data_IF_057466350243
#
_entry.id   IF_057466350243
#
_cell.length_a   1.000
_cell.length_b   1.000
_cell.length_c   1.000
_cell.angle_alpha   90.00
_cell.angle_beta   90.00
_cell.angle_gamma   90.00
#
_symmetry.space_group_name_H-M   'P 1'
#
loop_
_entity.id
_entity.type
_entity.pdbx_description
1 polymer ?
#
# COMPACT_ATOMS: atom_id res chain seq x y z
N UNK A 1 -7.37 -12.60 -1.45
CA UNK A 1 -6.82 -13.35 -0.30
C UNK A 1 -7.76 -13.87 0.00
N UNK A 2 -7.65 -14.89 1.18
CA UNK A 2 -8.95 -15.40 1.86
C UNK A 2 -8.63 -14.74 3.36
N UNK A 3 -9.76 -14.43 3.88
CA UNK A 3 -10.04 -13.75 5.11
C UNK A 3 -11.40 -14.60 5.56
N UNK A 4 -11.08 -15.24 6.36
CA UNK A 4 -11.99 -16.73 7.32
C UNK A 4 -12.83 -17.81 6.18
N UNK A 5 -13.70 -17.60 5.59
CA UNK A 5 -14.15 -18.20 4.73
C UNK A 5 -14.84 -17.54 3.31
N UNK A 6 -14.04 -16.43 3.41
CA UNK A 6 -13.89 -15.74 2.18
C UNK A 6 -13.29 -15.19 1.53
N UNK A 7 -13.33 -15.46 0.54
CA UNK A 7 -12.43 -14.88 -0.94
C UNK A 7 -12.37 -13.71 -1.70
N UNK A 8 -11.28 -12.46 -0.81
CA UNK A 8 -11.64 -11.09 -1.29
C UNK A 8 -10.53 -10.98 -2.43
N UNK A 9 -11.11 -9.76 -3.17
CA UNK A 9 -10.49 -9.79 -4.56
C UNK A 9 -10.97 -8.16 -4.67
N UNK A 10 -10.14 -7.69 -5.45
CA UNK A 10 -10.12 -5.88 -6.07
C UNK A 10 -10.82 -6.05 -7.48
N UNK A 11 -11.98 -5.54 -7.61
CA UNK A 11 -12.49 -5.33 -9.05
C UNK A 11 -12.85 -3.68 -9.32
N UNK A 12 -12.75 -2.86 -10.10
CA UNK A 12 -13.09 -1.82 -10.32
C UNK A 12 -13.59 -0.74 -9.20
N UNK A 13 -12.25 -0.61 -8.77
CA UNK A 13 -12.42 0.45 -7.35
C UNK A 13 -13.10 -0.47 -6.03
N UNK A 14 -13.73 -1.23 -5.91
CA UNK A 14 -14.47 -2.23 -4.84
C UNK A 14 -13.15 -3.39 -4.41
N UNK A 15 -13.91 -3.53 -3.15
CA UNK A 15 -13.22 -5.46 -2.46
C UNK A 15 -14.63 -5.96 -3.10
N UNK A 16 -14.41 -7.15 -2.76
CA UNK A 16 -15.65 -8.27 -3.60
C UNK A 16 -14.99 -9.45 -2.93
N UNK A 17 -16.48 -9.79 -1.53
CA UNK A 17 -15.97 -10.96 -0.87
C UNK A 17 -16.95 -12.50 -2.18
N UNK A 18 -16.51 -13.27 -2.18
CA UNK A 18 -16.83 -14.14 -3.01
C UNK A 18 -16.65 -15.45 -1.90
N UNK A 19 -17.76 -16.29 -2.35
CA UNK A 19 -17.68 -17.93 -1.62
C UNK A 19 -16.52 -18.31 -1.94
N UNK A 20 -15.59 -19.02 -2.41
CA UNK A 20 -14.69 -19.80 -2.67
C UNK A 20 -15.15 -21.12 -3.17
N UNK A 21 -16.13 -21.80 -2.67
CA UNK A 21 -16.25 -22.70 -3.14
C UNK A 21 -16.84 -23.03 -4.26
N UNK A 22 -17.76 -21.81 -4.92
CA UNK A 22 -18.71 -21.73 -6.13
C UNK A 22 -18.50 -20.58 -6.97
N UNK A 23 -17.62 -19.03 -6.00
CA UNK A 23 -17.36 -17.83 -6.88
C UNK A 23 -18.45 -16.98 -6.48
N UNK A 24 -19.44 -17.41 -6.06
CA UNK A 24 -20.72 -16.53 -5.94
C UNK A 24 -20.03 -15.36 -5.00
N UNK A 25 -20.45 -14.39 -5.39
CA UNK A 25 -20.39 -12.93 -4.65
C UNK A 25 -21.48 -12.72 -3.43
N UNK A 26 -20.45 -12.56 -2.00
CA UNK A 26 -21.33 -12.48 -0.82
C UNK A 26 -21.46 -11.09 -0.63
N UNK A 27 -20.68 -9.80 -0.86
CA UNK A 27 -20.52 -8.61 -0.52
C UNK A 27 -19.34 -7.84 -1.20
N UNK A 28 -19.89 -6.49 -1.78
CA UNK A 28 -19.32 -5.74 -2.23
C UNK A 28 -19.02 -4.33 -1.58
N UNK A 29 -17.87 -3.84 -1.35
CA UNK A 29 -17.73 -2.90 -0.70
C UNK A 29 -16.54 -1.57 -1.38
N UNK A 30 -17.43 -0.54 -2.16
CA UNK A 30 -16.50 0.37 -2.72
C UNK A 30 -15.76 1.23 -2.15
N UNK A 31 -14.17 1.32 -2.57
CA UNK A 31 -13.32 2.47 -2.01
C UNK A 31 -13.32 3.51 -2.36
N UNK A 32 -13.77 3.47 -4.17
CA UNK A 32 -13.67 4.04 -5.06
C UNK A 32 -15.12 4.62 -5.83
N UNK A 33 -15.57 5.72 -6.07
CA UNK A 33 -16.50 5.26 -7.37
C UNK A 33 -16.38 5.72 -8.38
N UNK A 34 -16.08 5.11 -9.70
CA UNK A 34 -15.71 5.93 -10.99
C UNK A 34 -16.88 7.31 -11.06
N UNK A 35 -15.44 8.01 -11.49
CA UNK A 35 -15.87 9.62 -12.12
C UNK A 35 -15.82 9.60 -13.31
N UNK A 36 -16.93 10.18 -14.34
CA UNK A 36 -16.52 10.63 -15.56
C UNK A 36 -17.58 10.33 -16.86
N UNK A 37 -17.13 10.98 -17.75
CA UNK A 37 -18.94 10.77 -18.75
C UNK A 37 -17.79 10.07 -19.73
N UNK A 38 -16.86 9.13 -20.03
CA UNK A 38 -16.50 8.05 -20.70
C UNK A 38 -15.73 6.72 -20.24
N UNK A 39 -15.60 6.17 -21.05
CA UNK A 39 -15.39 4.64 -20.36
C UNK A 39 -14.20 4.66 -19.46
N UNK A 40 -13.09 5.57 -20.26
CA UNK A 40 -11.51 5.53 -19.30
C UNK A 40 -11.69 6.46 -18.60
N UNK A 41 -12.35 7.57 -17.99
CA UNK A 41 -12.53 7.84 -17.07
C UNK A 41 -13.12 7.29 -15.66
N UNK A 42 -13.96 6.13 -16.01
CA UNK A 42 -14.54 5.33 -15.36
C UNK A 42 -13.87 4.00 -14.71
N UNK A 43 -12.51 3.77 -15.48
CA UNK A 43 -11.33 2.76 -14.91
C UNK A 43 -10.75 3.29 -13.68
N UNK A 44 -11.42 2.72 -12.76
CA UNK A 44 -10.86 2.63 -11.59
C UNK A 44 -10.31 1.48 -11.07
N UNK A 45 -9.07 1.13 -10.56
CA UNK A 45 -8.38 -0.37 -10.33
C UNK A 45 -8.23 -0.27 -8.83
N UNK A 46 -8.00 -1.13 -8.10
CA UNK A 46 -7.14 -1.33 -6.82
C UNK A 46 -5.82 -1.81 -7.07
N UNK A 47 -4.92 -1.15 -6.51
CA UNK A 47 -3.59 -1.51 -6.71
C UNK A 47 -2.87 -2.40 -5.62
N UNK A 48 -2.34 -2.98 -5.82
CA UNK A 48 -1.29 -3.80 -4.73
C UNK A 48 0.51 -3.49 -4.40
N UNK A 49 0.66 -3.78 -3.57
CA UNK A 49 0.07 -4.38 -2.31
C UNK A 49 -1.21 -4.01 -1.75
N UNK A 50 -1.93 -4.78 -0.80
CA UNK A 50 -2.96 -4.25 0.32
C UNK A 50 -2.45 -4.74 1.68
N UNK A 51 -3.03 -4.25 2.51
CA UNK A 51 -2.73 -4.43 3.98
C UNK A 51 -3.71 -5.17 4.88
N UNK A 52 -3.25 -6.41 5.38
CA UNK A 52 -4.50 -7.15 5.71
C UNK A 52 -3.94 -7.18 7.89
N UNK A 53 -5.03 -6.89 8.50
CA UNK A 53 -4.82 -7.63 9.89
C UNK A 53 -6.39 -8.15 10.62
N UNK A 54 -6.74 -9.08 10.71
CA UNK A 54 -7.39 -10.05 11.23
C UNK A 54 -8.91 -9.83 10.23
N UNK A 55 -9.51 -9.64 10.10
CA UNK A 55 -10.44 -9.14 8.93
C UNK A 55 -10.60 -8.22 8.25
N UNK A 56 -9.37 -6.71 8.63
CA UNK A 56 -9.20 -5.33 8.51
C UNK A 56 -8.87 -5.55 7.13
N UNK A 57 -9.18 -5.28 5.86
CA UNK A 57 -8.56 -5.43 4.63
C UNK A 57 -7.94 -4.07 4.07
N UNK A 58 -7.32 -3.30 3.89
CA UNK A 58 -6.78 -1.47 3.35
C UNK A 58 -6.35 -2.07 1.77
N UNK A 59 -7.27 -1.58 1.16
CA UNK A 59 -6.55 -1.18 0.14
C UNK A 59 -6.92 0.34 -0.75
N UNK A 60 -6.00 0.48 -1.83
CA UNK A 60 -5.77 1.78 -2.67
C UNK A 60 -6.21 1.75 -3.91
N UNK A 61 -7.32 2.22 -3.93
CA UNK A 61 -7.85 2.75 -5.40
C UNK A 61 -7.02 3.93 -5.76
N UNK A 62 -6.51 3.41 -7.31
CA UNK A 62 -5.56 4.26 -8.24
C UNK A 62 -5.73 5.37 -8.05
N UNK A 63 -4.73 6.44 -7.66
CA UNK A 63 -4.99 7.74 -7.32
C UNK A 63 -6.32 8.64 -6.96
N UNK A 64 -7.15 7.81 -6.67
CA UNK A 64 -8.09 8.54 -5.65
C UNK A 64 -8.12 8.14 -4.68
N UNK A 65 -8.87 6.89 -3.84
CA UNK A 65 -8.35 6.70 -2.40
C UNK A 65 -7.88 5.65 -1.80
N UNK A 66 -7.71 5.55 -0.37
CA UNK A 66 -6.96 4.48 0.25
C UNK A 66 -8.53 4.78 1.16
N UNK A 67 -8.49 3.04 1.29
CA UNK A 67 -9.74 2.83 2.42
C UNK A 67 -9.34 1.17 3.23
N UNK A 68 -10.44 1.03 4.31
CA UNK A 68 -10.75 -0.13 5.06
C UNK A 68 -11.89 -0.81 4.75
N UNK A 69 -11.82 -2.19 5.12
CA UNK A 69 -13.12 -2.79 4.94
C UNK A 69 -13.09 -3.87 6.22
N UNK A 70 -14.20 -3.97 6.65
CA UNK A 70 -14.19 -5.29 7.47
C UNK A 70 -14.54 -6.33 6.40
N UNK A 71 -13.73 -6.96 6.34
CA UNK A 71 -13.97 -8.11 5.03
C UNK A 71 -15.07 -9.60 5.37
N UNK A 72 -15.08 -9.46 7.23
CA UNK A 72 -15.97 -10.30 7.83
C UNK A 72 -17.06 -10.00 7.35
N UNK A 73 -17.80 -8.79 7.22
CA UNK A 73 -19.06 -7.90 6.66
C UNK A 73 -19.31 -7.81 5.48
N UNK A 74 -18.27 -7.15 4.83
CA UNK A 74 -17.99 -6.43 3.64
C UNK A 74 -18.22 -4.93 4.05
N UNK A 75 -18.42 -4.59 5.17
CA UNK A 75 -18.52 -3.57 5.35
C UNK A 75 -17.40 -2.26 5.48
N UNK A 76 -17.39 -1.15 4.58
CA UNK A 76 -16.26 -0.25 4.56
C UNK A 76 -16.40 0.91 5.98
N UNK A 77 -15.05 0.63 6.48
CA UNK A 77 -14.97 1.13 7.99
C UNK A 77 -14.70 2.58 7.97
N UNK A 78 -13.65 3.12 6.69
CA UNK A 78 -13.65 4.47 6.17
C UNK A 78 -12.90 4.54 5.13
N UNK A 79 -12.85 5.32 4.18
CA UNK A 79 -12.27 5.69 2.81
C UNK A 79 -11.34 7.49 3.39
N UNK A 80 -10.14 7.44 2.80
CA UNK A 80 -9.44 8.79 2.55
C UNK A 80 -8.86 8.93 1.16
N UNK A 81 -9.23 10.54 0.49
CA UNK A 81 -8.57 10.52 -0.58
C UNK A 81 -7.59 10.63 -0.50
N UNK A 82 -6.38 10.03 -1.70
CA UNK A 82 -4.82 9.40 -2.10
C UNK A 82 -4.52 9.58 -3.10
N UNK A 83 -3.51 10.16 -3.66
CA UNK A 83 -3.57 10.43 -5.12
C UNK A 83 -2.11 9.51 -5.06
N UNK A 84 -2.13 8.38 -4.52
CA UNK A 84 -1.26 7.41 -4.73
C UNK A 84 -1.38 6.26 -6.04
N UNK A 85 -0.66 6.15 -6.92
CA UNK A 85 -0.29 5.01 -7.87
C UNK A 85 0.51 3.81 -7.09
N UNK A 86 0.69 3.48 -6.37
CA UNK A 86 1.12 2.01 -5.91
C UNK A 86 0.21 1.59 -4.28
N UNK A 87 0.66 0.06 -4.32
CA UNK A 87 -0.21 -0.14 -3.33
C UNK A 87 0.17 0.41 -1.64
N UNK A 88 -0.22 -0.60 -0.53
CA UNK A 88 -0.56 0.19 0.59
C UNK A 88 0.19 -1.07 1.85
N UNK A 89 1.04 -0.50 2.64
CA UNK A 89 0.71 -1.51 3.54
C UNK A 89 1.44 -0.70 4.89
N UNK A 90 0.85 -1.90 6.34
CA UNK A 90 0.61 -1.40 7.39
C UNK A 90 0.90 -2.71 8.91
N UNK A 91 1.00 -2.07 9.57
CA UNK A 91 1.00 -3.07 10.98
C UNK A 91 -0.38 -3.07 11.56
N UNK A 92 -0.73 -3.39 12.74
CA UNK A 92 -2.42 -3.48 13.86
C UNK A 92 -2.71 -2.09 13.77
N UNK A 93 -1.93 -1.14 13.88
CA UNK A 93 -2.62 0.04 14.24
C UNK A 93 -2.82 1.22 12.79
N UNK A 94 -1.14 1.19 12.19
CA UNK A 94 -1.08 1.99 11.03
C UNK A 94 -1.34 1.12 9.61
N UNK A 95 -1.45 2.46 8.45
CA UNK A 95 -1.35 1.96 7.63
C UNK A 95 -0.32 3.33 6.59
N UNK A 96 0.32 2.68 6.31
CA UNK A 96 1.29 3.58 5.20
C UNK A 96 0.93 3.54 3.44
N UNK A 97 1.22 4.71 2.80
CA UNK A 97 1.29 4.72 1.26
C UNK A 97 1.93 5.88 0.95
N UNK A 98 2.47 5.65 -0.78
CA UNK A 98 3.32 7.06 -1.18
C UNK A 98 1.98 7.44 -1.84
N UNK A 99 2.50 8.97 -2.06
CA UNK A 99 1.84 9.46 -3.28
C UNK A 99 2.30 10.11 -4.31
N UNK A 100 1.62 9.70 -5.28
CA UNK A 100 2.50 10.21 -6.77
C UNK A 100 3.29 11.60 -7.01
N UNK A 101 3.16 12.31 -5.76
CA UNK A 101 3.91 13.78 -5.63
C UNK A 101 5.08 13.54 -4.96
N UNK A 102 5.52 12.34 -4.23
CA UNK A 102 6.11 11.97 -3.05
C UNK A 102 6.32 12.02 -2.24
N UNK A 103 5.12 12.48 -1.33
CA UNK A 103 4.79 12.78 -0.29
C UNK A 103 4.29 11.14 0.48
N UNK A 104 4.63 10.89 1.35
CA UNK A 104 4.56 9.27 2.75
C UNK A 104 3.34 9.34 3.41
N UNK A 105 2.37 9.21 3.73
CA UNK A 105 1.70 9.24 4.49
C UNK A 105 1.10 8.05 5.20
N UNK A 106 0.83 8.06 6.42
CA UNK A 106 0.12 7.32 7.83
C UNK A 106 -1.07 7.83 8.05
N UNK A 107 -2.00 6.57 8.35
CA UNK A 107 -3.42 6.90 8.34
C UNK A 107 -3.30 5.67 9.74
N UNK A 108 -4.39 6.19 10.48
CA UNK A 108 -4.79 5.21 11.70
C UNK A 108 -6.04 4.10 11.23
N UNK A 109 -4.94 2.72 11.13
CA UNK A 109 -5.77 1.73 10.62
C UNK A 109 -7.69 1.86 10.96
N UNK A 110 -7.84 1.91 12.16
CA UNK A 110 -9.21 1.99 12.76
C UNK A 110 -10.53 3.05 12.22
N UNK A 111 -9.83 4.40 12.00
CA UNK A 111 -10.98 5.40 11.32
C UNK A 111 -10.50 6.19 10.48
N UNK A 112 -8.96 6.01 9.64
CA UNK A 112 -8.57 6.56 8.47
C UNK A 112 -7.99 7.99 8.70
N UNK A 113 -7.56 8.35 9.78
CA UNK A 113 -7.34 9.76 10.86
C UNK A 113 -5.88 9.90 10.08
N UNK A 114 -5.49 10.68 9.25
CA UNK A 114 -4.22 10.58 9.20
C UNK A 114 -3.04 11.35 10.11
N UNK A 115 -2.18 10.05 10.44
CA UNK A 115 -1.34 10.38 11.88
C UNK A 115 -0.52 11.31 11.73
N UNK A 116 0.27 11.42 10.15
CA UNK A 116 1.75 12.30 9.67
C UNK A 116 1.18 12.33 8.42
N UNK A 117 2.08 13.31 7.89
CA UNK A 117 2.57 12.94 6.22
C UNK A 117 3.66 13.60 6.30
N UNK A 118 4.97 13.43 5.13
CA UNK A 118 5.94 14.02 5.02
C UNK A 118 6.35 14.39 3.29
N UNK A 119 6.93 15.25 3.33
CA UNK A 119 7.37 15.86 1.88
C UNK A 119 8.42 15.78 1.29
N UNK A 120 9.22 14.93 3.03
CA UNK A 120 10.75 15.25 2.33
C UNK A 120 11.83 14.13 1.13
N UNK A 121 10.55 13.30 0.54
CA UNK A 121 10.56 12.22 -0.59
C UNK A 121 10.06 13.28 -1.93
N UNK A 122 9.44 14.43 -2.15
CA UNK A 122 8.71 15.18 -3.18
C UNK A 122 9.31 14.96 -4.07
N UNK A 123 8.92 15.00 -5.34
CA UNK A 123 9.40 14.74 -6.89
C UNK A 123 10.32 13.38 -7.38
N UNK A 124 10.45 12.60 -6.18
CA UNK A 124 11.10 10.91 -6.59
C UNK A 124 9.48 10.09 -6.88
N UNK A 125 10.09 9.39 -7.97
CA UNK A 125 9.19 8.28 -8.02
C UNK A 125 9.27 7.45 -6.82
N UNK A 126 8.30 6.38 -6.15
CA UNK A 126 8.43 6.00 -5.43
C UNK A 126 7.76 4.94 -4.89
N UNK A 127 8.10 3.69 -4.77
CA UNK A 127 7.66 2.44 -4.41
C UNK A 127 6.63 2.18 -3.22
N UNK A 128 5.81 1.49 -3.49
CA UNK A 128 5.21 1.18 -2.11
C UNK A 128 5.71 1.06 -1.05
N UNK A 129 5.36 1.10 0.14
CA UNK A 129 5.93 0.97 1.44
C UNK A 129 6.00 -0.18 1.91
N UNK A 130 7.04 -0.68 2.93
CA UNK A 130 7.22 -1.76 2.84
C UNK A 130 7.30 -1.90 4.56
N UNK A 131 6.28 -1.99 5.90
CA UNK A 131 6.38 -1.82 7.24
C UNK A 131 7.69 -3.07 7.68
N UNK A 132 8.62 -2.71 7.92
CA UNK A 132 9.73 -3.73 9.05
C UNK A 132 9.93 -2.77 9.92
N UNK A 133 10.15 -3.85 11.14
CA UNK A 133 10.32 -3.42 12.55
C UNK A 133 9.75 -1.82 12.94
N UNK A 134 10.29 -0.87 13.18
CA UNK A 134 10.04 -0.10 13.71
C UNK A 134 10.06 1.10 12.29
N UNK A 135 10.48 0.67 11.07
CA UNK A 135 10.71 1.18 9.68
C UNK A 135 9.68 1.54 9.10
N UNK A 136 9.31 2.25 7.88
CA UNK A 136 8.15 2.03 6.86
C UNK A 136 10.08 2.09 5.87
N UNK A 137 9.94 1.26 5.02
CA UNK A 137 10.91 0.98 3.73
C UNK A 137 10.53 1.44 2.48
N UNK A 138 10.81 2.19 1.74
CA UNK A 138 10.51 2.84 0.68
C UNK A 138 11.37 2.75 -0.47
N UNK A 139 11.11 2.32 -1.76
CA UNK A 139 12.57 3.06 -2.77
C UNK A 139 12.11 3.96 -3.66
N UNK A 140 13.30 4.41 -4.39
CA UNK A 140 13.34 5.78 -5.16
C UNK A 140 13.68 5.15 -6.68
N UNK A 141 13.17 5.84 -7.58
CA UNK A 141 13.82 5.63 -8.71
C UNK A 141 15.26 6.14 -9.10
N UNK A 142 16.38 6.63 -8.40
CA UNK A 142 17.72 6.85 -8.14
C UNK A 142 18.17 5.86 -7.35
N UNK A 143 17.46 4.25 -7.09
CA UNK A 143 18.11 3.16 -6.64
C UNK A 143 18.11 3.74 -4.88
N UNK A 144 17.93 5.14 -4.00
CA UNK A 144 18.15 4.70 -2.58
C UNK A 144 16.57 4.36 -1.86
N UNK A 145 17.23 3.45 -1.27
CA UNK A 145 16.00 2.72 -0.05
C UNK A 145 16.28 4.02 1.20
N UNK A 146 15.01 4.45 1.30
CA UNK A 146 14.45 5.43 2.34
C UNK A 146 13.92 4.70 3.65
N UNK A 147 14.52 4.68 5.34
CA UNK A 147 14.25 4.02 6.15
C UNK A 147 12.98 5.36 7.05
N UNK A 148 12.10 5.23 7.39
CA UNK A 148 11.23 6.70 7.53
C UNK A 148 11.15 5.16 9.43
N UNK A 149 10.93 6.25 10.11
CA UNK A 149 10.29 6.00 11.40
C UNK A 149 9.08 5.81 10.94
N UNK A 150 8.02 4.89 11.68
CA UNK A 150 6.84 4.37 11.20
C UNK A 150 5.78 5.42 12.44
N UNK A 151 6.21 6.30 13.55
CA UNK A 151 6.03 6.86 14.51
C UNK A 151 5.62 8.43 13.79
N UNK A 152 6.73 9.25 13.00
CA UNK A 152 6.31 10.26 12.81
C UNK A 152 6.79 10.79 10.98
N UNK A 153 7.42 9.64 10.84
CA UNK A 153 8.07 9.58 9.39
C UNK A 153 9.46 10.30 9.29
N UNK A 154 9.87 10.59 10.49
CA UNK A 154 11.81 10.99 10.33
C UNK A 154 12.52 10.14 9.50
N UNK A 155 13.19 10.14 8.95
CA UNK A 155 14.48 9.44 8.52
C UNK A 155 15.46 8.90 9.24
N UNK A 156 15.37 7.94 9.03
CA UNK A 156 16.26 6.71 10.42
C UNK A 156 17.73 6.50 9.31
N UNK A 157 17.66 5.98 8.22
CA UNK A 157 18.33 5.65 7.40
C UNK A 157 18.40 5.76 5.63
N UNK A 158 19.37 5.31 5.03
CA UNK A 158 19.02 5.25 3.84
C UNK A 158 20.31 4.15 3.47
N UNK A 159 19.81 3.48 2.11
CA UNK A 159 20.48 2.75 1.92
C UNK A 159 20.91 2.88 0.27
N UNK A 160 22.05 2.81 -0.16
CA UNK A 160 22.20 2.97 -1.64
C UNK A 160 22.66 1.41 -2.53
N UNK A 161 21.94 1.42 -3.42
CA UNK A 161 21.62 0.48 -4.26
C UNK A 161 23.22 0.73 -5.87
N UNK A 162 22.67 0.35 -6.78
CA UNK A 162 23.07 0.72 -8.68
C UNK A 162 23.34 1.93 -9.14
N UNK A 163 21.89 2.91 -8.18
CA UNK A 163 21.85 3.52 -8.97
C UNK A 163 20.79 3.54 -9.97
N UNK A 164 20.30 2.24 -10.47
CA UNK A 164 19.18 2.43 -11.19
C UNK A 164 17.82 2.37 -10.38
N UNK A 165 16.71 2.58 -10.85
CA UNK A 165 15.66 3.09 -9.73
C UNK A 165 14.84 1.50 -9.63
N UNK A 166 14.67 1.91 -7.67
CA UNK A 166 13.75 0.15 -7.43
C UNK A 166 13.07 0.24 -8.35
N UNK A 167 12.54 -1.16 -9.25
CA UNK A 167 11.96 -1.84 -9.70
C UNK A 167 10.93 -2.81 -9.00
N UNK A 168 10.67 -2.88 -7.64
CA UNK A 168 9.52 -3.74 -7.53
C UNK A 168 9.10 -2.70 -5.40
N UNK A 169 8.23 -3.21 -5.30
CA UNK A 169 8.45 -2.66 -3.92
C UNK A 169 8.88 -3.92 -2.86
N UNK A 170 10.41 -3.26 -2.21
CA UNK A 170 10.63 -4.35 -1.10
C UNK A 170 10.02 -4.99 -0.25
N UNK A 171 11.27 -6.18 -0.41
CA UNK A 171 9.91 -7.23 0.80
C UNK A 171 11.21 -7.93 1.68
N UNK A 172 10.49 -8.37 2.84
CA UNK A 172 11.14 -9.17 4.11
C UNK A 172 11.20 -10.55 3.42
N UNK A 173 12.52 -10.85 3.73
CA UNK A 173 12.84 -12.41 3.83
C UNK A 173 13.13 -13.06 5.18
N UNK A 174 12.64 -13.38 5.81
CA UNK A 174 13.13 -13.84 7.28
C UNK A 174 14.05 -12.49 7.76
N UNK A 175 14.68 -12.44 7.75
CA UNK A 175 15.41 -10.96 8.78
C UNK A 175 16.14 -10.39 7.51
N UNK A 176 16.18 -10.29 6.22
CA UNK A 176 16.55 -9.74 5.59
C UNK A 176 15.21 -9.11 4.42
N UNK A 177 16.00 -7.72 4.50
CA UNK A 177 14.91 -6.61 3.30
C UNK A 177 15.82 -7.15 1.68
N UNK A 178 14.51 -7.27 1.20
CA UNK A 178 15.32 -7.88 -0.29
C UNK A 178 14.82 -6.73 -1.23
N UNK A 179 15.57 -6.23 -2.19
CA UNK A 179 15.22 -4.65 -3.04
C UNK A 179 15.92 -5.47 -4.56
N UNK A 180 14.79 -4.81 -5.17
CA UNK A 180 15.64 -5.30 -6.95
C UNK A 180 15.18 -4.48 -7.59
N UNK A 181 16.73 -3.68 -8.37
CA UNK A 181 16.93 -2.68 -9.34
C UNK A 181 16.34 -2.64 -10.55
N UNK A 182 16.38 -1.60 -11.32
CA UNK A 182 15.93 -1.20 -12.84
C UNK A 182 17.12 -2.28 -13.88
N UNK A 183 18.25 -2.62 -13.26
CA UNK A 183 18.95 -3.57 -13.92
C UNK A 183 19.03 -4.81 -13.69
N UNK A 184 17.92 -5.24 -12.61
CA UNK A 184 17.57 -6.74 -12.39
C UNK A 184 18.61 -7.14 -11.46
N UNK A 185 19.36 -6.07 -10.84
CA UNK A 185 20.15 -7.02 -9.48
C UNK A 185 19.73 -6.69 -8.27
N UNK A 186 19.76 -7.78 -7.44
CA UNK A 186 19.19 -8.14 -6.07
C UNK A 186 20.14 -7.71 -5.05
N UNK A 187 19.76 -6.71 -4.25
CA UNK A 187 20.06 -6.66 -2.96
C UNK A 187 19.59 -7.47 -1.78
N UNK A 188 20.31 -7.57 -0.79
CA UNK A 188 19.76 -8.51 0.74
C UNK A 188 20.27 -6.91 1.94
N UNK A 189 20.02 -6.67 2.60
CA UNK A 189 20.46 -6.14 3.63
C UNK A 189 19.76 -6.65 5.06
N UNK A 190 21.07 -6.89 6.44
CA UNK A 190 20.22 -7.99 7.18
C UNK A 190 20.49 -6.11 8.55
N UNK A 191 19.83 -6.16 9.78
CA UNK A 191 19.79 -5.63 10.55
C UNK A 191 21.49 -6.16 11.02
N UNK A 192 22.51 -4.96 11.71
CA UNK A 192 23.73 -5.51 12.35
C UNK A 192 22.89 -5.59 13.72
#
# INVERSE_FOLDING_TARGET
MAVGDTLVAGMSGRLVGLNPDNGIVRWEAPLASPRGTNDVERLVELVAPVSRVGSTVCARAFQVAVGCVDASRGAVEWVQKAGGSHGIHGNDDTVFGTESNGAVVAWRRTDGARLWSTDRLQHRKLTAPLVLGRAVVIGDDAGLIHLLSREDGAPLNRLQTDGSGVAATPVAAADTLVVVTGNGNIYGYRPD
#
